data_IF_789175604246
#
_entry.id   IF_789175604246
#
_cell.length_a   1.000
_cell.length_b   1.000
_cell.length_c   1.000
_cell.angle_alpha   90.00
_cell.angle_beta   90.00
_cell.angle_gamma   90.00
#
_symmetry.space_group_name_H-M   'P 1'
#
loop_
_entity.id
_entity.type
_entity.pdbx_description
1 polymer ?
#
# COMPACT_ATOMS: atom_id res chain seq x y z
N UNK A 1 3.55 8.51 -23.19
CA UNK A 1 4.01 7.56 -21.76
C UNK A 1 2.64 7.29 -20.44
N UNK A 2 2.56 6.47 -19.91
CA UNK A 2 1.28 6.40 -18.89
C UNK A 2 2.13 6.69 -17.66
N UNK A 3 1.20 7.78 -16.72
CA UNK A 3 1.74 8.15 -15.54
C UNK A 3 0.89 7.91 -14.43
N UNK A 4 2.16 6.80 -13.71
CA UNK A 4 1.73 6.23 -12.53
C UNK A 4 1.69 6.57 -10.92
N UNK A 5 1.02 7.16 -10.37
CA UNK A 5 1.46 7.72 -8.77
C UNK A 5 1.01 6.43 -8.01
N UNK A 6 1.84 6.20 -6.61
CA UNK A 6 1.37 5.59 -5.72
C UNK A 6 1.18 6.68 -4.64
N UNK A 7 -0.24 6.28 -3.95
CA UNK A 7 -0.43 6.82 -2.86
C UNK A 7 -0.65 5.78 -1.26
N UNK A 8 0.30 6.26 -0.51
CA UNK A 8 0.36 5.46 0.52
C UNK A 8 -0.17 6.00 1.94
N UNK A 9 -1.57 5.39 1.92
CA UNK A 9 -2.26 5.11 3.05
C UNK A 9 -1.86 5.30 4.50
N UNK A 10 -1.60 6.51 5.42
CA UNK A 10 -1.11 6.34 6.69
C UNK A 10 -2.23 6.94 7.55
N UNK A 11 -2.06 7.08 8.65
CA UNK A 11 -2.39 7.93 9.90
C UNK A 11 -1.69 7.27 11.32
N UNK A 12 -2.08 8.27 12.04
CA UNK A 12 -1.59 8.03 13.54
C UNK A 12 -2.47 7.42 14.50
N UNK A 13 -3.92 7.30 14.06
CA UNK A 13 -5.22 7.12 15.16
C UNK A 13 -5.68 5.65 14.59
N UNK A 14 -4.60 4.66 14.92
CA UNK A 14 -5.22 3.22 14.90
C UNK A 14 -5.57 2.82 16.34
N UNK A 15 -6.96 2.01 16.83
CA UNK A 15 -7.25 1.90 17.66
C UNK A 15 -6.89 0.57 18.31
N UNK A 16 -6.04 -0.44 17.49
CA UNK A 16 -5.56 -1.72 17.88
C UNK A 16 -4.25 -1.40 18.02
N UNK A 17 -3.30 -0.62 17.60
CA UNK A 17 -2.18 -0.06 17.71
C UNK A 17 -1.60 1.43 17.80
N UNK A 18 -1.77 2.38 18.63
CA UNK A 18 -2.09 3.77 18.62
C UNK A 18 -0.10 4.16 18.28
N UNK A 19 -0.35 5.16 17.26
CA UNK A 19 1.07 5.65 16.44
C UNK A 19 1.56 4.69 15.67
N UNK A 20 1.47 3.81 15.03
CA UNK A 20 2.11 2.34 14.78
C UNK A 20 2.90 3.03 13.45
N UNK A 21 2.56 3.87 13.03
CA UNK A 21 3.56 4.23 11.55
C UNK A 21 4.58 4.90 12.10
N UNK A 22 4.94 5.10 13.24
CA UNK A 22 6.06 5.46 14.07
C UNK A 22 6.74 4.94 14.83
N UNK A 23 6.41 3.62 15.05
CA UNK A 23 6.71 2.50 15.74
C UNK A 23 8.39 1.92 15.14
N UNK A 24 8.89 1.78 15.48
CA UNK A 24 10.70 1.27 15.24
C UNK A 24 10.38 0.10 14.87
N UNK A 25 10.80 -0.51 13.96
CA UNK A 25 11.19 -1.52 13.22
C UNK A 25 12.92 -1.53 13.20
N UNK A 26 13.88 -1.66 13.31
CA UNK A 26 15.56 -2.28 13.08
C UNK A 26 16.00 -0.87 12.31
N UNK A 27 15.59 -0.01 13.37
CA UNK A 27 15.70 1.41 13.56
C UNK A 27 15.53 2.60 12.32
N UNK A 28 14.40 2.31 12.35
CA UNK A 28 13.42 2.99 11.47
C UNK A 28 12.24 3.09 11.78
N UNK A 29 11.42 3.51 11.38
CA UNK A 29 10.36 3.87 11.43
C UNK A 29 9.45 3.04 10.50
N UNK A 30 8.44 2.00 10.81
CA UNK A 30 7.42 1.84 10.12
C UNK A 30 6.98 2.67 8.64
N UNK A 31 6.81 3.66 8.80
CA UNK A 31 6.52 4.72 7.49
C UNK A 31 7.46 5.14 6.73
N UNK A 32 8.64 5.08 7.41
CA UNK A 32 9.85 4.73 6.59
C UNK A 32 10.55 3.53 5.98
N UNK A 33 9.88 2.47 6.21
CA UNK A 33 10.15 1.16 5.83
C UNK A 33 9.43 1.50 4.48
N UNK A 34 8.05 1.90 4.29
CA UNK A 34 7.42 1.64 3.34
C UNK A 34 7.82 2.67 2.07
N UNK A 35 7.95 3.97 2.68
CA UNK A 35 8.34 5.00 1.51
C UNK A 35 9.07 5.10 0.78
N UNK A 36 10.61 4.33 1.55
CA UNK A 36 12.26 4.13 0.92
C UNK A 36 12.03 2.90 0.06
N UNK A 37 10.93 1.99 0.36
CA UNK A 37 10.79 0.72 -0.35
C UNK A 37 9.83 1.30 -1.56
N UNK A 38 8.60 1.93 -1.47
CA UNK A 38 7.87 2.20 -2.41
C UNK A 38 8.23 3.34 -3.32
N UNK A 39 9.32 4.13 -3.06
CA UNK A 39 9.93 4.90 -3.70
C UNK A 39 11.28 4.05 -4.87
N UNK A 40 11.74 3.10 -4.35
CA UNK A 40 12.48 1.93 -4.96
C UNK A 40 11.81 1.52 -6.70
N UNK A 41 10.12 1.75 -6.75
CA UNK A 41 9.95 0.88 -7.45
C UNK A 41 10.14 2.16 -8.88
N UNK A 42 10.54 1.19 -10.02
CA UNK A 42 10.98 1.94 -11.36
C UNK A 42 9.77 2.04 -11.94
N UNK A 43 8.57 1.99 -12.37
CA UNK A 43 7.33 2.08 -12.60
C UNK A 43 6.05 3.32 -12.25
N UNK A 44 6.69 4.10 -11.24
CA UNK A 44 5.88 4.85 -10.35
C UNK A 44 6.94 6.39 -10.44
N UNK A 45 5.78 7.50 -11.69
CA UNK A 45 6.56 8.71 -11.68
C UNK A 45 6.19 9.64 -10.26
N UNK A 46 5.79 9.34 -9.48
CA UNK A 46 5.43 9.99 -8.10
C UNK A 46 5.10 9.81 -7.17
N UNK A 47 5.35 9.65 -5.70
CA UNK A 47 4.84 9.06 -4.49
C UNK A 47 4.14 10.29 -3.34
N UNK A 48 3.30 9.96 -2.65
CA UNK A 48 2.81 10.67 -2.11
C UNK A 48 2.17 9.94 -0.66
N UNK A 49 2.30 10.56 0.47
CA UNK A 49 1.69 9.92 1.69
C UNK A 49 0.59 10.60 1.86
N UNK A 50 -0.63 9.49 1.91
CA UNK A 50 -2.45 10.46 2.51
C UNK A 50 -2.39 10.23 3.33
N UNK A 51 -2.49 11.46 4.25
CA UNK A 51 -2.82 11.29 5.80
C UNK A 51 -4.14 12.00 5.87
N UNK A 52 -4.39 12.74 7.56
CA UNK A 52 -5.51 13.34 7.88
C UNK A 52 -5.53 14.69 8.62
N UNK A 53 -6.50 15.04 8.65
CA UNK A 53 -6.21 17.01 8.92
C UNK A 53 -6.11 16.55 10.94
N UNK A 54 -6.27 15.39 11.08
CA UNK A 54 -5.83 15.34 12.59
C UNK A 54 -5.02 15.67 13.35
N UNK A 55 -4.89 16.22 14.34
CA UNK A 55 -3.91 17.06 15.01
C UNK A 55 -2.49 16.10 15.57
N UNK A 56 -3.23 14.99 15.47
CA UNK A 56 -2.19 13.60 15.70
C UNK A 56 -1.42 13.22 14.26
N UNK A 57 -1.36 13.57 13.37
CA UNK A 57 -0.81 13.18 12.37
C UNK A 57 0.22 14.15 11.56
N UNK A 58 0.15 15.41 12.52
CA UNK A 58 1.21 16.68 12.44
C UNK A 58 2.76 15.46 12.75
N UNK A 59 2.69 15.33 13.42
CA UNK A 59 3.78 13.67 13.70
C UNK A 59 4.36 13.34 12.10
N UNK A 60 3.21 12.91 12.12
CA UNK A 60 3.36 11.92 10.87
C UNK A 60 3.85 12.68 9.43
N UNK A 61 3.42 14.10 8.90
CA UNK A 61 3.65 14.90 8.42
C UNK A 61 5.05 15.07 8.94
N UNK A 62 5.43 15.83 9.74
CA UNK A 62 7.14 16.07 10.17
C UNK A 62 7.71 14.55 9.68
N UNK A 63 7.90 13.65 10.23
CA UNK A 63 8.08 12.33 9.22
C UNK A 63 8.50 12.30 7.76
N UNK A 64 7.45 12.23 7.03
CA UNK A 64 6.85 12.99 6.12
C UNK A 64 8.15 13.58 5.24
N UNK A 65 8.28 14.76 5.94
CA UNK A 65 8.98 15.78 5.18
C UNK A 65 10.88 15.39 5.72
N UNK A 66 10.82 14.73 6.73
CA UNK A 66 12.01 14.31 6.89
C UNK A 66 12.66 13.31 5.79
N UNK A 67 11.58 12.25 5.47
CA UNK A 67 11.65 11.14 4.31
C UNK A 67 11.82 12.00 2.93
N UNK A 68 11.59 13.29 2.53
CA UNK A 68 11.23 13.96 1.26
C UNK A 68 10.38 13.39 0.51
N UNK A 69 9.60 13.03 1.07
CA UNK A 69 8.11 12.78 0.62
C UNK A 69 6.60 13.09 0.55
N UNK A 70 5.91 13.68 -0.68
CA UNK A 70 5.06 14.60 -0.24
C UNK A 70 3.69 13.95 -0.02
N UNK A 71 3.37 14.66 1.07
CA UNK A 71 1.87 14.76 2.22
C UNK A 71 0.56 15.23 1.48
N UNK A 72 -0.42 14.55 1.08
CA UNK A 72 -1.51 15.30 1.15
C UNK A 72 -2.98 14.87 2.32
N UNK A 73 -3.27 15.67 2.87
CA UNK A 73 -3.97 15.75 4.08
C UNK A 73 -5.38 16.08 3.54
N UNK A 74 -6.39 15.04 4.24
CA UNK A 74 -7.84 15.28 4.10
C UNK A 74 -8.19 14.44 4.88
N UNK A 75 -10.01 14.29 4.60
CA UNK A 75 -11.06 13.94 5.64
C UNK A 75 -10.10 12.60 6.56
N UNK A 76 -10.42 12.62 7.47
CA UNK A 76 -10.16 11.07 8.34
C UNK A 76 -11.28 9.57 7.68
N UNK A 77 -12.78 9.96 7.21
CA UNK A 77 -13.64 8.94 7.62
C UNK A 77 -13.64 8.86 5.59
N UNK A 78 -12.86 9.40 4.78
CA UNK A 78 -12.95 9.72 3.63
C UNK A 78 -11.66 9.31 3.18
N UNK A 79 -11.45 8.02 3.14
CA UNK A 79 -9.98 7.37 2.24
C UNK A 79 -9.81 7.73 0.82
N UNK A 80 -11.14 7.51 0.14
CA UNK A 80 -11.44 7.26 -1.14
C UNK A 80 -10.79 9.07 -1.62
N UNK A 81 -11.95 9.64 -1.05
CA UNK A 81 -11.71 11.54 -1.32
C UNK A 81 -10.29 11.88 -1.15
N UNK A 82 -9.22 11.58 -0.35
CA UNK A 82 -7.68 11.56 0.01
C UNK A 82 -7.13 11.27 -1.08
N UNK A 83 -7.64 9.92 -1.96
CA UNK A 83 -6.70 9.20 -3.01
C UNK A 83 -7.10 10.51 -4.22
N UNK A 84 -8.27 10.62 -4.49
CA UNK A 84 -9.35 11.44 -5.52
C UNK A 84 -8.01 13.26 -5.57
N UNK A 85 -8.07 13.44 -4.26
CA UNK A 85 -7.05 14.77 -3.81
C UNK A 85 -5.56 14.67 -4.09
N UNK A 86 -4.94 13.56 -4.17
CA UNK A 86 -3.93 13.25 -4.89
C UNK A 86 -3.95 13.76 -6.49
N UNK A 87 -4.52 13.53 -6.83
CA UNK A 87 -4.65 13.02 -8.58
C UNK A 87 -5.74 14.23 -8.97
N UNK A 88 -6.55 15.36 -7.82
CA UNK A 88 -6.48 16.84 -8.91
C UNK A 88 -5.80 17.26 -9.41
N UNK A 89 -6.06 17.85 -10.84
CA UNK A 89 -5.37 18.83 -11.43
C UNK A 89 -4.22 17.95 -12.22
N UNK A 90 -3.84 16.59 -11.82
CA UNK A 90 -2.87 15.64 -12.07
C UNK A 90 -3.22 14.54 -14.03
N UNK A 91 -2.39 14.56 -14.39
CA UNK A 91 -2.81 13.88 -16.14
C UNK A 91 -2.04 12.19 -15.05
N UNK A 92 -2.28 11.92 -14.52
CA UNK A 92 -2.41 10.18 -13.82
C UNK A 92 -2.90 9.30 -14.44
N UNK A 93 -2.58 8.40 -15.13
CA UNK A 93 -3.24 7.40 -15.41
C UNK A 93 -3.43 6.57 -14.66
N UNK A 94 -3.17 5.75 -13.93
CA UNK A 94 -3.00 5.11 -12.96
C UNK A 94 -2.45 5.53 -11.64
N UNK A 95 -3.44 5.18 -9.94
CA UNK A 95 -3.02 4.61 -8.67
C UNK A 95 -2.38 3.44 -8.32
N UNK A 96 -1.37 3.51 -7.70
CA UNK A 96 -0.83 2.46 -6.71
C UNK A 96 -1.44 2.53 -5.36
N UNK A 97 -2.80 2.14 -4.82
CA UNK A 97 -2.66 2.08 -3.16
C UNK A 97 -1.97 0.91 -2.78
N UNK A 98 -0.77 1.70 -1.93
CA UNK A 98 -0.15 1.07 -0.95
C UNK A 98 -0.86 1.07 0.76
N UNK A 99 -0.84 0.20 1.93
CA UNK A 99 -1.33 0.66 3.01
C UNK A 99 0.14 0.45 3.52
N UNK A 100 -0.07 1.53 4.50
CA UNK A 100 1.18 1.95 5.48
C UNK A 100 1.45 0.68 6.42
N UNK A 101 0.93 -0.49 6.66
CA UNK A 101 0.75 -1.22 7.77
C UNK A 101 1.75 -2.55 6.90
N UNK A 102 2.19 -2.33 5.83
CA UNK A 102 3.14 -3.24 5.35
C UNK A 102 4.30 -2.83 4.73
N UNK A 103 5.41 -2.77 6.16
CA UNK A 103 6.88 -2.36 5.88
C UNK A 103 7.75 -3.20 4.97
N UNK A 104 7.34 -4.33 4.77
CA UNK A 104 8.22 -4.81 3.64
C UNK A 104 7.56 -5.10 2.23
N UNK A 105 6.88 -4.12 2.00
CA UNK A 105 5.72 -4.05 0.51
C UNK A 105 7.63 -3.77 -0.69
N UNK A 106 7.04 -4.44 -1.59
CA UNK A 106 8.06 -4.83 -2.51
C UNK A 106 7.92 -4.05 -3.43
N UNK A 107 8.72 -3.07 -3.94
CA UNK A 107 8.89 -2.48 -5.29
C UNK A 107 8.86 -2.95 -6.39
N UNK A 108 9.74 -4.38 -6.75
CA UNK A 108 9.42 -5.62 -7.40
C UNK A 108 8.03 -5.92 -7.88
N UNK A 109 7.39 -6.30 -7.06
CA UNK A 109 5.80 -6.27 -6.73
C UNK A 109 5.45 -5.20 -7.17
N UNK A 110 5.50 -3.97 -7.04
CA UNK A 110 4.70 -3.01 -7.21
C UNK A 110 4.57 -2.93 -8.86
N UNK A 111 6.01 -2.92 -9.39
CA UNK A 111 6.25 -2.64 -10.63
C UNK A 111 5.56 -3.75 -11.41
N UNK A 112 5.69 -5.03 -11.16
CA UNK A 112 4.91 -5.98 -11.53
C UNK A 112 3.54 -6.02 -11.86
N UNK A 113 2.41 -5.49 -10.72
CA UNK A 113 0.95 -5.39 -11.15
C UNK A 113 0.93 -4.13 -12.11
N UNK A 114 1.94 -3.34 -11.66
CA UNK A 114 1.82 -2.00 -12.72
C UNK A 114 2.09 -2.40 -13.80
N UNK A 115 3.03 -2.85 -14.49
CA UNK A 115 3.48 -3.53 -16.02
C UNK A 115 1.92 -4.80 -16.42
N UNK A 116 1.44 -5.59 -15.06
CA UNK A 116 0.30 -6.63 -15.92
C UNK A 116 -0.71 -5.47 -16.04
N UNK A 117 -1.53 -4.87 -15.07
CA UNK A 117 -2.59 -3.50 -15.43
C UNK A 117 -2.47 -3.31 -16.68
N UNK A 118 -1.25 -2.44 -17.10
CA UNK A 118 -1.25 -1.74 -18.24
C UNK A 118 -1.35 -2.49 -19.61
N UNK A 119 -0.71 -3.69 -19.06
CA UNK A 119 -0.57 -4.63 -20.29
C UNK A 119 -2.30 -5.39 -20.67
N UNK A 120 -2.65 -5.83 -19.66
CA UNK A 120 -4.34 -6.13 -19.50
C UNK A 120 -5.60 -5.03 -20.22
N UNK A 121 -4.94 -3.99 -19.61
CA UNK A 121 -5.65 -2.82 -19.95
C UNK A 121 -7.15 -3.11 -19.61
N UNK A 122 -6.92 -3.43 -18.08
CA UNK A 122 -8.43 -3.40 -16.94
C UNK A 122 -8.25 -2.50 -16.35
N UNK A 123 -9.34 -1.88 -15.34
CA UNK A 123 -9.52 -0.91 -14.33
C UNK A 123 -8.90 -0.96 -13.20
N UNK A 124 -8.68 -2.50 -12.83
CA UNK A 124 -8.58 -2.73 -11.34
C UNK A 124 -7.12 -3.87 -11.30
N UNK A 125 -6.24 -3.92 -10.61
CA UNK A 125 -5.23 -4.83 -10.74
C UNK A 125 -4.47 -5.23 -9.17
N UNK A 126 -4.39 -6.30 -8.78
CA UNK A 126 -3.84 -6.83 -7.24
C UNK A 126 -3.19 -7.43 -7.37
N UNK A 127 -1.93 -7.79 -6.00
CA UNK A 127 -1.59 -9.05 -5.90
C UNK A 127 -1.90 -9.13 -4.48
N UNK A 128 -2.78 -8.22 -3.48
CA UNK A 128 -2.91 -8.75 -2.41
C UNK A 128 -4.30 -9.44 -1.70
N UNK A 129 -4.11 -10.15 -0.62
CA UNK A 129 -4.74 -11.15 0.11
C UNK A 129 -6.19 -10.34 0.62
N UNK A 130 -6.99 -10.53 0.82
CA UNK A 130 -7.74 -11.52 0.82
C UNK A 130 -8.58 -12.05 -0.71
N UNK A 131 -8.43 -10.82 -1.25
CA UNK A 131 -9.14 -11.38 -2.90
C UNK A 131 -8.92 -11.88 -4.01
N UNK A 132 -9.61 -12.75 -4.68
CA UNK A 132 -9.26 -13.25 -5.65
C UNK A 132 -8.48 -14.73 -5.52
N UNK A 133 -8.08 -15.48 -6.59
CA UNK A 133 -6.93 -15.92 -6.58
C UNK A 133 -5.72 -15.74 -6.10
N UNK A 134 -5.11 -14.57 -5.69
CA UNK A 134 -4.16 -14.02 -4.99
C UNK A 134 -3.37 -15.12 -3.82
N UNK A 135 -2.12 -15.27 -4.23
CA UNK A 135 -1.43 -16.48 -3.72
C UNK A 135 -0.22 -15.74 -3.53
N UNK A 136 0.36 -14.27 -3.35
CA UNK A 136 1.39 -14.29 -2.24
C UNK A 136 1.15 -14.39 -1.18
N UNK A 137 2.68 -14.55 -0.31
CA UNK A 137 2.90 -14.21 0.92
C UNK A 137 1.99 -12.72 1.15
N UNK A 138 1.49 -12.47 2.56
CA UNK A 138 0.80 -11.13 3.16
C UNK A 138 1.93 -10.19 3.06
N UNK A 139 1.86 -9.01 2.97
CA UNK A 139 2.81 -7.93 3.15
C UNK A 139 3.55 -7.36 1.99
N UNK A 140 3.48 -7.80 0.99
CA UNK A 140 4.23 -7.21 -0.36
C UNK A 140 3.14 -6.56 -1.17
N UNK A 141 1.70 -6.52 -0.87
CA UNK A 141 0.51 -6.03 -1.94
C UNK A 141 0.56 -5.02 -2.54
N UNK A 142 -0.08 -5.01 -3.87
CA UNK A 142 -0.63 -3.28 -4.04
C UNK A 142 -1.72 -3.55 -4.70
N UNK A 143 -2.10 -2.55 -4.55
CA UNK A 143 -3.60 -2.51 -6.15
C UNK A 143 -3.29 -1.64 -6.78
N UNK A 144 -3.87 -1.68 -8.05
CA UNK A 144 -3.94 -0.49 -9.00
C UNK A 144 -5.09 -0.39 -9.73
N UNK A 145 -5.10 1.14 -9.56
CA UNK A 145 -6.56 1.38 -9.96
C UNK A 145 -6.30 2.61 -11.38
N UNK A 146 -7.02 2.44 -12.38
CA UNK A 146 -7.12 3.41 -13.22
C UNK A 146 -8.03 4.80 -12.59
N UNK A 147 -7.00 6.04 -12.74
CA UNK A 147 -7.04 7.24 -12.42
C UNK A 147 -9.19 7.90 -12.90
N UNK A 148 -9.09 7.25 -13.92
CA UNK A 148 -10.80 7.24 -14.38
C UNK A 148 -11.94 7.04 -13.40
N UNK A 149 -11.78 5.34 -12.67
CA UNK A 149 -12.16 4.37 -11.97
C UNK A 149 -12.31 5.42 -10.71
N UNK A 150 -11.39 5.67 -10.28
CA UNK A 150 -11.22 6.14 -9.02
C UNK A 150 -11.64 7.23 -8.83
N UNK A 151 -11.82 8.27 -10.08
CA UNK A 151 -12.60 9.24 -9.89
C UNK A 151 -14.46 9.43 -10.07
N UNK A 152 -14.91 8.25 -10.47
CA UNK A 152 -16.08 7.48 -11.11
C UNK A 152 -16.46 7.07 -9.53
N UNK A 153 -15.43 6.29 -9.04
CA UNK A 153 -15.66 5.74 -7.44
C UNK A 153 -16.65 7.18 -6.70
N UNK A 154 -15.64 7.83 -6.55
CA UNK A 154 -15.74 8.94 -5.64
C UNK A 154 -17.19 9.92 -5.95
N UNK A 155 -17.87 9.91 -7.14
CA UNK A 155 -18.89 10.78 -7.47
C UNK A 155 -19.95 9.41 -7.01
N UNK A 156 -20.10 8.23 -6.85
CA UNK A 156 -21.08 7.61 -6.83
C UNK A 156 -21.59 7.26 -5.26
N UNK A 157 -22.81 6.81 -5.06
CA UNK A 157 -23.26 6.72 -3.65
C UNK A 157 -22.45 5.76 -3.08
N UNK A 158 -21.42 5.92 -2.61
CA UNK A 158 -21.04 4.69 -1.35
C UNK A 158 -20.84 4.86 -0.65
N UNK A 159 -21.39 3.86 0.29
CA UNK A 159 -21.05 3.73 1.99
C UNK A 159 -19.95 3.80 2.72
N UNK A 160 -20.03 4.48 3.96
CA UNK A 160 -18.88 5.16 4.61
C UNK A 160 -17.63 3.59 5.00
N UNK A 161 -17.63 2.63 4.89
CA UNK A 161 -16.84 1.36 4.58
C UNK A 161 -16.70 1.27 3.51
N UNK A 162 -17.35 1.81 2.57
CA UNK A 162 -16.56 1.64 1.09
C UNK A 162 -15.50 3.04 0.87
N UNK A 163 -16.04 3.79 1.42
CA UNK A 163 -14.86 5.16 1.31
C UNK A 163 -13.94 5.30 2.24
N UNK A 164 -14.05 4.18 2.92
CA UNK A 164 -13.06 4.17 4.25
C UNK A 164 -11.96 3.25 3.41
N UNK A 165 -12.49 2.24 2.81
CA UNK A 165 -11.74 1.04 2.26
C UNK A 165 -11.68 1.33 0.76
N UNK A 166 -11.39 2.64 0.39
CA UNK A 166 -11.07 2.93 -0.79
C UNK A 166 -11.78 1.94 -2.69
N UNK A 167 -11.32 0.46 -2.44
CA UNK A 167 -11.76 -0.61 -3.35
C UNK A 167 -12.28 -1.99 -2.75
N UNK A 168 -13.56 -1.42 -1.85
CA UNK A 168 -14.22 -2.48 -1.13
C UNK A 168 -15.87 -2.30 -2.18
N UNK A 169 -15.95 -1.41 -3.23
CA UNK A 169 -16.80 -1.46 -3.53
C UNK A 169 -16.76 -2.34 -5.06
N UNK A 170 -15.60 -2.11 -5.65
CA UNK A 170 -14.85 -3.39 -6.47
C UNK A 170 -14.92 -5.13 -5.92
N UNK A 171 -14.43 -5.04 -4.13
CA UNK A 171 -14.27 -5.91 -3.80
C UNK A 171 -15.51 -7.20 -3.70
N UNK A 172 -16.59 -6.35 -2.77
CA UNK A 172 -18.13 -6.43 -2.79
C UNK A 172 -18.86 -6.71 -4.30
N UNK A 173 -18.13 -6.38 -5.12
CA UNK A 173 -18.91 -6.61 -6.40
C UNK A 173 -20.24 -6.03 -6.84
N UNK A 174 -20.09 -4.49 -5.63
CA UNK A 174 -21.19 -3.19 -5.95
C UNK A 174 -20.74 -2.65 -7.08
N UNK A 175 -19.48 -2.63 -7.60
CA UNK A 175 -19.55 -1.72 -8.31
C UNK A 175 -18.61 -2.96 -9.92
N UNK A 176 -18.89 -3.04 -10.68
CA UNK A 176 -18.83 -4.03 -11.70
C UNK A 176 -17.33 -3.46 -12.39
N UNK A 177 -16.27 -4.07 -12.43
CA UNK A 177 -15.01 -3.10 -13.20
C UNK A 177 -14.41 -4.52 -13.81
N UNK A 178 -13.77 -4.42 -14.66
CA UNK A 178 -12.55 -5.28 -15.60
C UNK A 178 -11.39 -5.19 -14.35
N UNK A 179 -10.91 -6.40 -13.71
CA UNK A 179 -9.80 -6.45 -12.36
C UNK A 179 -9.52 -8.31 -13.33
N UNK A 180 -8.09 -7.21 -12.59
CA UNK A 180 -6.74 -8.96 -12.73
C UNK A 180 -6.19 -9.07 -11.23
N UNK A 181 -6.06 -10.31 -10.76
CA UNK A 181 -5.41 -10.79 -9.76
C UNK A 181 -4.23 -11.75 -10.36
N UNK A 182 -3.34 -10.70 -10.20
CA UNK A 182 -1.77 -10.78 -10.24
C UNK A 182 -1.12 -12.16 -9.62
N UNK A 183 -0.76 -13.20 -10.72
CA UNK A 183 -0.16 -14.68 -9.82
C UNK A 183 1.40 -14.48 -9.31
N UNK A 184 1.22 -14.69 -8.33
CA UNK A 184 2.80 -14.60 -7.34
C UNK A 184 3.92 -15.41 -8.39
N UNK A 185 4.99 -15.28 -8.40
CA UNK A 185 5.94 -16.31 -8.83
C UNK A 185 6.22 -16.84 -7.63
N UNK A 186 6.91 -18.28 -8.04
CA UNK A 186 7.04 -19.14 -7.15
C UNK A 186 7.64 -19.11 -5.38
N UNK A 187 8.38 -18.23 -5.82
CA UNK A 187 9.37 -17.65 -4.48
C UNK A 187 8.52 -17.13 -3.23
N UNK A 188 7.21 -16.34 -4.14
CA UNK A 188 6.15 -15.62 -3.13
C UNK A 188 4.69 -16.21 -3.33
N UNK A 189 4.77 -17.63 -3.54
CA UNK A 189 3.16 -18.21 -3.72
C UNK A 189 3.48 -18.65 -2.28
N UNK A 190 3.41 -18.00 -0.97
CA UNK A 190 3.27 -18.85 0.44
C UNK A 190 2.13 -17.76 1.15
N UNK A 191 0.98 -17.77 0.42
CA UNK A 191 -0.15 -17.74 1.17
C UNK A 191 -0.46 -17.18 2.22
N UNK A 192 0.03 -18.87 3.55
CA UNK A 192 -0.34 -18.74 4.54
C UNK A 192 0.29 -17.55 5.48
N UNK A 193 1.91 -17.30 5.04
CA UNK A 193 2.81 -15.94 5.42
C UNK A 193 2.41 -15.30 5.55
N UNK A 194 2.64 -13.82 6.64
CA UNK A 194 1.70 -12.66 6.60
C UNK A 194 2.88 -12.14 7.72
N UNK A 195 3.38 -10.47 6.82
CA UNK A 195 4.71 -9.25 7.47
C UNK A 195 3.36 -8.18 7.55
N UNK A 196 2.36 -8.18 7.13
CA UNK A 196 1.78 -6.57 7.52
C UNK A 196 1.61 -6.37 9.13
N UNK A 197 1.50 -5.69 10.16
CA UNK A 197 1.56 -5.14 11.06
C UNK A 197 0.27 -3.91 11.54
N UNK A 198 -0.86 -5.36 12.12
CA UNK A 198 -2.11 -4.93 12.41
C UNK A 198 -1.84 -4.76 14.13
N UNK A 199 -1.31 -5.41 15.18
CA UNK A 199 -1.09 -5.40 16.62
C UNK A 199 0.91 -5.47 16.56
N UNK A 200 0.90 -5.00 18.26
CA UNK A 200 2.15 -4.80 18.72
C UNK A 200 2.87 -6.37 18.36
N UNK A 201 2.18 -6.96 18.45
CA UNK A 201 2.47 -8.88 18.32
C UNK A 201 3.31 -9.09 16.94
N UNK A 202 2.83 -8.09 16.25
CA UNK A 202 2.97 -8.83 14.62
C UNK A 202 4.31 -7.68 14.63
N UNK A 203 4.62 -6.24 15.30
CA UNK A 203 6.11 -5.36 14.61
C UNK A 203 7.25 -6.61 15.31
N UNK A 204 6.72 -7.34 16.42
CA UNK A 204 7.30 -7.97 17.52
C UNK A 204 7.86 -9.37 16.73
N UNK A 205 7.13 -9.86 15.83
CA UNK A 205 7.42 -10.97 14.76
C UNK A 205 8.55 -10.57 13.74
N UNK A 206 7.94 -9.57 13.32
CA UNK A 206 9.09 -8.87 12.54
C UNK A 206 10.62 -7.86 12.40
N UNK A 207 10.51 -7.83 14.04
CA UNK A 207 11.60 -7.35 14.60
C UNK A 207 12.74 -8.77 15.00
N UNK A 208 12.48 -10.03 15.23
CA UNK A 208 12.73 -10.82 15.52
C UNK A 208 13.21 -11.70 14.07
N UNK A 209 12.22 -11.52 12.84
CA UNK A 209 12.69 -12.12 11.79
C UNK A 209 13.36 -11.34 11.07
N UNK A 210 13.83 -10.17 11.38
CA UNK A 210 14.82 -8.99 10.91
C UNK A 210 16.17 -9.40 11.61
N UNK A 211 16.54 -9.39 13.01
CA UNK A 211 17.64 -9.88 13.56
C UNK A 211 18.02 -11.32 12.67
N UNK A 212 17.18 -12.34 13.16
CA UNK A 212 17.72 -13.70 12.76
C UNK A 212 17.85 -14.01 11.25
N UNK A 213 17.08 -12.71 10.56
CA UNK A 213 17.51 -12.97 8.86
C UNK A 213 18.54 -12.40 7.90
N UNK A 214 19.41 -11.21 9.26
CA UNK A 214 19.84 -10.29 8.79
C UNK A 214 19.17 -9.18 7.50
N UNK A 215 17.87 -8.78 7.82
CA UNK A 215 17.11 -8.14 7.03
C UNK A 215 17.09 -6.61 7.03
N UNK A 216 17.37 -6.02 5.65
CA UNK A 216 17.97 -4.75 5.71
C UNK A 216 16.41 -3.91 5.04
N UNK A 217 16.69 -2.59 4.93
CA UNK A 217 15.50 -2.00 4.18
C UNK A 217 16.08 -2.32 2.24
N UNK A 218 16.97 -2.84 2.47
CA UNK A 218 17.31 -3.21 0.74
C UNK A 218 16.58 -4.55 0.26
N UNK A 219 16.34 -5.31 1.30
CA UNK A 219 15.99 -6.88 1.24
C UNK A 219 15.10 -6.79 0.28
N UNK A 220 14.52 -7.93 -0.75
CA UNK A 220 14.21 -8.12 -1.56
C UNK A 220 12.96 -9.48 -0.80
N UNK A 221 11.74 -9.09 -1.29
CA UNK A 221 10.60 -10.00 -1.06
C UNK A 221 11.01 -11.63 -1.19
N UNK A 222 11.53 -12.37 -1.90
CA UNK A 222 11.79 -13.28 -2.07
C UNK A 222 13.12 -13.69 -1.10
N UNK A 223 14.03 -12.86 -0.72
CA UNK A 223 14.90 -13.22 0.39
C UNK A 223 13.93 -13.25 1.60
N UNK A 224 13.21 -12.44 2.06
CA UNK A 224 12.35 -11.84 3.00
C UNK A 224 11.57 -13.56 3.51
N UNK A 225 10.72 -13.66 2.39
CA UNK A 225 10.15 -15.36 2.60
C UNK A 225 11.15 -16.02 3.08
N UNK A 226 12.12 -15.98 2.03
CA UNK A 226 13.24 -17.73 2.51
C UNK A 226 14.01 -17.75 3.49
N UNK A 227 14.05 -16.10 4.65
CA UNK A 227 13.97 -16.10 6.07
C UNK A 227 13.39 -16.30 6.66
N UNK A 228 11.63 -16.53 6.05
CA UNK A 228 10.74 -16.52 7.09
C UNK A 228 10.39 -18.46 7.46
N UNK A 229 10.95 -18.77 6.00
CA UNK A 229 10.64 -20.31 6.13
C UNK A 229 11.65 -20.89 6.87
N UNK A 230 12.91 -20.68 7.15
CA UNK A 230 14.03 -21.01 8.21
C UNK A 230 13.80 -21.08 9.77
#
# INVERSE_FOLDING_TARGET
>A
MTRTIAVIQARLGSQRFPEKMLAELGGHSLLEWVVQRVQRSELLDRVVVATTQEPLDDRLVAECKQLEVEVRRGSTNDVLGRFVSVIEGDTADAVVRVCADNPFIDPGCIDQVVREFHGAGVEYAFNHRPYGDCNYADGFGAEVISAELLRRLATMNLTPQQREHVTLAIVDESVQVKSLACTAPPQLAYPHLRFDVDEVQDLDLLRELLVKGEIDLSAEAHTIVAKALR
#
